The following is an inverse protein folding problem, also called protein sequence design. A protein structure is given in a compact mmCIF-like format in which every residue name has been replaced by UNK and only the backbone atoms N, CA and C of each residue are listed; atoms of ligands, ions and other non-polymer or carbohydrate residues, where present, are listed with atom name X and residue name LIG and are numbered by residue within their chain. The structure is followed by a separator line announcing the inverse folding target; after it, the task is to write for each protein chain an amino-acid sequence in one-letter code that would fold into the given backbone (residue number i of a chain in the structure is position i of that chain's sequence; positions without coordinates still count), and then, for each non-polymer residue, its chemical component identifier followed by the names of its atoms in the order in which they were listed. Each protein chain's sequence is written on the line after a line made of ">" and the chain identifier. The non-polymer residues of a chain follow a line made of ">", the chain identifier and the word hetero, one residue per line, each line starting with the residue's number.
data_IF_554737084340
#
_entry.id   IF_554737084340
#
_cell.length_a   1.000
_cell.length_b   1.000
_cell.length_c   1.000
_cell.angle_alpha   90.00
_cell.angle_beta   90.00
_cell.angle_gamma   90.00
#
_symmetry.space_group_name_H-M   'P 1'
#
loop_
_entity.id
_entity.type
_entity.pdbx_description
1 polymer ?
#
# COMPACT_ATOMS: atom_id res chain seq x y z
N UNK A 1 -10.63 -2.70 18.28
CA UNK A 1 -11.41 -3.16 17.45
C UNK A 1 -10.52 -2.71 15.57
N UNK A 2 -10.82 -3.69 14.72
CA UNK A 2 -10.28 -2.99 13.28
C UNK A 2 -11.20 -3.54 12.35
N UNK A 3 -11.26 -2.58 11.60
CA UNK A 3 -12.34 -2.47 10.49
C UNK A 3 -11.15 -2.74 9.45
N UNK A 4 -11.28 -3.86 8.61
CA UNK A 4 -10.73 -4.10 7.54
C UNK A 4 -11.52 -3.85 5.88
N UNK A 5 -11.62 -2.85 5.12
CA UNK A 5 -12.63 -3.35 3.98
C UNK A 5 -11.71 -3.01 2.74
N UNK A 6 -10.44 -3.65 2.68
CA UNK A 6 -9.64 -3.04 1.10
C UNK A 6 -10.91 -3.67 0.01
N UNK A 7 -10.46 -2.38 -1.32
CA UNK A 7 -11.06 -3.23 -2.41
C UNK A 7 -12.83 -3.08 -2.56
N UNK A 8 -13.43 -3.19 -1.75
CA UNK A 8 -14.90 -3.28 -1.65
C UNK A 8 -15.49 -1.94 -2.44
N UNK A 9 -15.89 -2.05 -3.82
CA UNK A 9 -15.78 -1.48 -4.51
C UNK A 9 -17.70 -0.55 -4.70
N UNK A 10 -18.43 -1.26 -3.64
CA UNK A 10 -19.83 -0.97 -3.38
C UNK A 10 -19.61 -0.11 -2.15
N UNK A 11 -18.37 0.00 -1.14
CA UNK A 11 -18.54 1.22 0.08
C UNK A 11 -18.40 2.04 -0.02
N UNK A 12 -18.89 2.90 0.02
CA UNK A 12 -18.69 4.92 -0.09
C UNK A 12 -18.02 5.12 1.66
N UNK A 13 -17.23 6.00 1.25
CA UNK A 13 -16.84 6.94 3.03
C UNK A 13 -17.83 7.17 3.60
N UNK A 14 -18.81 7.73 3.11
CA UNK A 14 -20.14 8.12 3.53
C UNK A 14 -20.99 6.64 4.70
N UNK A 15 -20.57 5.83 3.92
CA UNK A 15 -21.30 4.72 4.81
C UNK A 15 -20.63 4.03 5.75
N UNK A 16 -19.26 4.20 5.33
CA UNK A 16 -18.14 4.15 6.71
C UNK A 16 -18.57 5.09 8.06
N UNK A 17 -18.20 5.92 7.71
CA UNK A 17 -18.97 7.38 8.62
C UNK A 17 -20.16 7.14 9.21
N UNK A 18 -21.38 6.85 8.67
CA UNK A 18 -22.15 6.15 9.04
C UNK A 18 -22.49 5.19 10.07
N UNK A 19 -21.62 4.05 9.63
CA UNK A 19 -21.53 3.12 10.76
C UNK A 19 -20.74 3.26 11.64
N UNK A 20 -19.94 4.46 11.80
CA UNK A 20 -18.68 4.84 12.64
C UNK A 20 -19.49 5.83 13.75
N UNK A 21 -20.20 6.43 13.30
CA UNK A 21 -21.36 7.16 14.11
C UNK A 21 -22.20 6.16 14.76
N UNK A 22 -23.13 5.33 14.00
CA UNK A 22 -23.82 4.74 15.16
C UNK A 22 -23.03 3.51 16.00
N UNK A 23 -21.76 3.12 15.47
CA UNK A 23 -20.87 2.45 16.39
C UNK A 23 -20.73 3.07 18.13
N UNK A 24 -19.92 4.51 17.41
CA UNK A 24 -19.97 5.28 18.54
C UNK A 24 -21.25 5.14 19.63
N UNK A 25 -22.08 5.49 19.33
CA UNK A 25 -23.55 6.16 19.63
C UNK A 25 -24.09 4.96 20.87
N UNK A 26 -23.67 3.84 20.71
CA UNK A 26 -24.24 2.78 21.29
C UNK A 26 -23.36 2.26 22.27
N UNK A 27 -22.09 3.14 22.62
CA UNK A 27 -21.26 2.51 23.69
C UNK A 27 -20.20 1.42 23.05
N UNK A 28 -20.46 0.96 21.80
CA UNK A 28 -19.29 -0.21 22.27
C UNK A 28 -17.65 -0.22 21.92
N UNK A 29 -17.00 -0.78 22.31
CA UNK A 29 -15.70 -0.71 22.42
C UNK A 29 -15.41 -0.40 20.97
N UNK A 30 -15.14 0.85 20.79
CA UNK A 30 -14.86 1.86 19.31
C UNK A 30 -13.69 1.05 18.17
N UNK A 31 -14.16 1.40 17.40
CA UNK A 31 -13.03 0.92 16.43
C UNK A 31 -12.22 2.04 16.58
N UNK A 32 -10.69 0.86 16.39
CA UNK A 32 -9.29 2.05 16.39
C UNK A 32 -8.58 1.91 15.40
N UNK A 33 -8.63 0.94 14.11
CA UNK A 33 -8.09 0.38 13.26
C UNK A 33 -9.31 0.90 12.07
N UNK A 34 -8.88 1.54 10.80
CA UNK A 34 -9.75 1.62 9.45
C UNK A 34 -8.51 1.27 8.12
N UNK A 35 -9.26 0.34 7.97
CA UNK A 35 -8.44 -0.25 6.15
C UNK A 35 -9.09 0.18 4.97
N UNK A 36 -8.97 0.76 4.39
CA UNK A 36 -9.66 1.76 3.74
C UNK A 36 -8.96 2.06 1.65
N UNK A 37 -7.86 1.98 2.18
CA UNK A 37 -7.00 1.63 0.83
C UNK A 37 -7.11 1.44 0.09
N UNK A 38 -8.70 0.90 -0.65
CA UNK A 38 -8.87 0.82 -2.08
C UNK A 38 -9.91 1.82 -2.38
N UNK A 39 -10.28 2.41 -1.43
CA UNK A 39 -11.62 3.29 -1.76
C UNK A 39 -11.33 4.84 -2.31
N UNK A 40 -11.61 5.09 -3.58
CA UNK A 40 -11.09 6.13 -3.96
C UNK A 40 -12.06 7.65 -3.33
N UNK A 41 -11.07 9.11 -3.75
CA UNK A 41 -12.19 10.07 -3.75
C UNK A 41 -12.70 10.30 -2.21
N UNK A 42 -11.98 10.09 -1.11
CA UNK A 42 -11.89 10.78 0.54
C UNK A 42 -11.70 11.92 0.27
N UNK A 43 -12.35 12.58 0.54
CA UNK A 43 -12.15 14.23 0.71
C UNK A 43 -11.62 14.62 2.44
N UNK A 44 -10.97 15.92 1.92
CA UNK A 44 -10.00 16.12 3.40
C UNK A 44 -11.08 16.68 4.68
N UNK A 45 -12.59 16.98 3.95
CA UNK A 45 -13.21 17.03 5.78
C UNK A 45 -13.92 15.63 6.33
N UNK A 46 -13.96 14.33 5.22
CA UNK A 46 -14.29 12.90 5.43
C UNK A 46 -13.30 12.44 6.46
N UNK A 47 -11.69 12.73 5.99
CA UNK A 47 -10.70 12.31 6.36
C UNK A 47 -10.38 12.91 8.22
N UNK A 48 -10.72 14.25 7.99
CA UNK A 48 -10.43 14.38 9.38
C UNK A 48 -11.77 14.02 9.98
N UNK A 49 -12.40 13.74 9.88
CA UNK A 49 -13.60 13.01 10.88
C UNK A 49 -13.31 11.41 10.63
N UNK A 50 -13.30 10.82 10.04
CA UNK A 50 -12.82 9.64 10.37
C UNK A 50 -11.92 9.68 11.43
N UNK A 51 -10.58 10.48 11.18
CA UNK A 51 -9.84 10.37 12.46
C UNK A 51 -10.62 10.66 14.02
N UNK A 52 -11.39 11.96 14.14
CA UNK A 52 -11.98 11.96 15.06
C UNK A 52 -12.92 11.34 15.34
N UNK A 53 -13.57 10.26 14.78
CA UNK A 53 -14.83 8.94 15.11
C UNK A 53 -13.20 8.25 15.75
N UNK A 54 -12.72 7.74 14.95
CA UNK A 54 -11.36 6.55 15.61
C UNK A 54 -10.58 7.09 17.22
N UNK A 55 -10.75 8.45 17.39
CA UNK A 55 -10.06 8.88 18.39
C UNK A 55 -8.61 9.36 17.97
N UNK A 56 -8.04 9.55 16.94
CA UNK A 56 -6.42 9.77 16.65
C UNK A 56 -6.03 11.04 16.57
N UNK A 57 -5.89 11.20 17.73
CA UNK A 57 -5.05 12.11 17.73
C UNK A 57 -4.11 12.86 16.54
N UNK A 58 -3.75 14.22 16.86
CA UNK A 58 -2.61 14.10 15.41
C UNK A 58 -1.06 13.96 16.14
N UNK A 59 -1.10 14.03 17.78
CA UNK A 59 -0.03 13.61 18.41
C UNK A 59 0.56 12.09 18.82
N UNK A 60 -0.40 11.28 18.23
CA UNK A 60 -0.16 9.30 18.33
C UNK A 60 0.60 9.30 17.00
N UNK A 61 0.65 9.75 15.89
CA UNK A 61 0.92 10.13 14.27
C UNK A 61 2.04 10.15 14.29
N UNK A 62 3.06 11.22 15.22
CA UNK A 62 4.57 11.30 15.03
C UNK A 62 4.97 10.19 15.71
N UNK A 63 4.92 9.28 16.68
CA UNK A 63 5.81 8.04 17.34
C UNK A 63 5.69 7.07 15.83
N UNK A 64 7.09 7.52 15.42
CA UNK A 64 7.31 5.88 14.77
C UNK A 64 6.75 5.03 13.46
N UNK A 65 6.13 5.59 12.66
CA UNK A 65 5.98 4.98 11.50
C UNK A 65 6.59 3.76 11.44
N UNK A 66 6.12 2.85 11.51
CA UNK A 66 6.65 1.82 10.68
C UNK A 66 6.69 1.86 8.89
N UNK A 67 7.99 2.27 8.57
CA UNK A 67 7.82 2.47 6.59
C UNK A 67 6.76 1.54 6.29
N UNK A 68 6.49 2.39 5.20
CA UNK A 68 5.09 1.21 4.49
C UNK A 68 5.81 1.49 3.04
N UNK A 69 5.92 0.13 2.66
CA UNK A 69 6.47 -0.04 1.30
C UNK A 69 5.34 -0.42 0.32
N UNK A 70 5.34 -0.15 -0.90
CA UNK A 70 4.70 -0.94 -2.13
C UNK A 70 5.00 -2.55 -2.01
N UNK A 71 3.89 -3.30 -1.94
CA UNK A 71 3.89 -4.63 -2.44
C UNK A 71 2.73 -4.72 -3.04
N UNK A 72 2.91 -5.58 -4.54
CA UNK A 72 2.03 -5.74 -5.23
C UNK A 72 0.89 -7.30 -4.94
N UNK A 73 -0.14 -6.51 -5.14
CA UNK A 73 -1.28 -6.88 -4.20
C UNK A 73 -1.86 -6.69 -3.11
N UNK A 74 -0.76 -5.58 -2.27
CA UNK A 74 -1.41 -4.83 -1.31
C UNK A 74 -2.45 -3.84 -1.49
N UNK A 75 -3.80 -3.42 -1.36
CA UNK A 75 -4.26 -2.47 -1.26
C UNK A 75 -4.53 -1.65 0.60
N UNK A 76 -3.78 -2.15 1.33
CA UNK A 76 -4.15 -1.79 2.77
C UNK A 76 -2.71 -1.68 3.50
N UNK A 77 -2.50 -1.10 4.47
CA UNK A 77 -1.62 -1.25 5.46
C UNK A 77 -1.75 -3.13 6.54
N UNK A 78 -0.28 -3.28 6.39
CA UNK A 78 -0.68 -4.83 7.01
C UNK A 78 -1.35 -4.59 8.15
N UNK A 79 -1.92 -5.68 9.33
CA UNK A 79 -2.39 -5.68 10.08
C UNK A 79 -1.20 -5.71 11.56
N UNK A 80 0.18 -5.38 11.01
CA UNK A 80 1.02 -4.87 12.07
C UNK A 80 0.84 -3.64 12.23
N UNK A 81 0.69 -2.40 11.15
CA UNK A 81 0.70 -0.97 11.54
C UNK A 81 -0.56 -0.74 12.80
N UNK A 82 0.42 0.47 13.08
CA UNK A 82 -0.16 0.90 14.49
C UNK A 82 -0.91 2.10 14.02
N UNK A 83 -1.25 2.37 12.98
CA UNK A 83 -1.83 3.96 12.16
C UNK A 83 -3.16 3.35 12.47
N UNK A 84 -3.98 4.64 13.00
CA UNK A 84 -5.64 4.25 13.06
C UNK A 84 -5.76 4.79 11.46
N UNK A 85 -5.62 4.47 10.24
CA UNK A 85 -6.26 5.01 8.95
C UNK A 85 -4.75 4.52 8.13
N UNK A 86 -5.56 3.66 7.16
CA UNK A 86 -4.13 3.71 6.35
C UNK A 86 -3.82 4.28 5.16
N UNK A 87 -4.93 5.19 5.16
CA UNK A 87 -4.67 6.39 4.11
C UNK A 87 -4.25 7.61 4.74
N UNK A 88 -3.39 8.13 3.65
CA UNK A 88 -2.58 9.66 4.24
C UNK A 88 -2.63 11.05 2.78
N UNK A 89 -2.05 11.85 3.12
CA UNK A 89 -1.85 13.04 2.18
C UNK A 89 -1.00 12.71 1.73
N UNK A 90 -0.57 12.70 0.29
CA UNK A 90 0.38 12.41 -0.73
C UNK A 90 1.47 13.70 -0.37
N UNK A 91 1.93 14.02 0.41
CA UNK A 91 3.16 15.02 0.36
C UNK A 91 3.39 15.70 -1.43
N UNK A 92 3.28 15.22 -2.21
CA UNK A 92 3.59 15.49 -3.73
C UNK A 92 2.93 16.51 -4.61
N UNK A 93 1.21 15.48 -4.23
CA UNK A 93 -0.07 15.80 -5.33
C UNK A 93 -1.24 16.38 -3.91
N UNK A 94 -1.16 16.45 -2.69
CA UNK A 94 -2.31 16.65 -1.19
C UNK A 94 -2.96 15.48 -1.69
N UNK A 95 -3.35 14.63 -2.64
CA UNK A 95 -4.78 13.83 -2.88
C UNK A 95 -4.36 13.00 -1.43
N UNK A 96 -5.63 12.23 -0.81
CA UNK A 96 -5.53 11.28 0.38
C UNK A 96 -5.65 10.00 -0.77
N UNK A 97 -5.32 9.34 0.07
CA UNK A 97 -4.77 7.64 -0.48
C UNK A 97 -3.47 6.87 0.06
N UNK A 98 -3.44 5.70 -0.86
CA UNK A 98 -1.86 5.22 -0.04
C UNK A 98 -0.67 5.72 -0.53
N UNK A 99 -0.28 6.29 0.72
CA UNK A 99 1.70 6.70 0.71
C UNK A 99 2.49 5.64 1.00
N UNK A 100 2.94 5.54 0.27
CA UNK A 100 4.51 4.19 0.19
C UNK A 100 5.81 5.09 0.60
N UNK A 101 6.09 4.58 1.44
CA UNK A 101 7.99 4.78 1.45
C UNK A 101 8.94 3.91 0.71
N UNK A 102 10.25 4.43 0.31
CA UNK A 102 10.86 3.58 -0.40
C UNK A 102 11.88 2.85 -0.03
N UNK A 103 11.99 1.74 -0.06
CA UNK A 103 12.69 0.47 0.32
C UNK A 103 14.34 0.33 0.20
N UNK A 104 14.27 1.21 -0.87
CA UNK A 104 15.59 1.68 -1.49
C UNK A 104 16.93 2.04 -0.42
N UNK A 105 17.95 1.63 0.06
CA UNK A 105 19.02 2.14 0.77
C UNK A 105 19.07 3.26 0.52
N UNK A 106 19.89 3.89 -0.42
CA UNK A 106 19.71 5.55 -1.12
C UNK A 106 18.96 5.84 -0.48
N UNK A 107 17.82 5.87 -0.69
CA UNK A 107 16.74 6.59 -0.24
C UNK A 107 16.20 6.29 1.32
N UNK A 108 16.55 5.42 1.94
CA UNK A 108 16.89 6.05 3.40
C UNK A 108 18.03 6.37 4.44
N UNK A 109 19.29 6.37 3.49
CA UNK A 109 20.86 6.31 4.39
C UNK A 109 20.27 7.97 4.49
N UNK A 110 19.58 8.61 4.25
CA UNK A 110 19.12 10.24 4.29
C UNK A 110 17.87 10.50 4.49
N UNK A 111 17.64 11.31 5.23
CA UNK A 111 16.50 11.68 6.55
C UNK A 111 15.78 12.65 5.31
N UNK A 112 16.78 13.28 4.82
CA UNK A 112 15.91 14.10 3.79
C UNK A 112 15.38 13.71 2.53
N UNK A 113 16.01 13.04 1.61
CA UNK A 113 15.81 11.51 0.79
C UNK A 113 14.59 10.87 1.18
N UNK A 114 14.53 10.22 2.46
CA UNK A 114 13.73 9.66 2.63
C UNK A 114 12.32 10.23 2.67
N UNK A 115 12.34 11.73 3.27
CA UNK A 115 10.37 12.15 3.09
C UNK A 115 10.57 12.59 1.57
N UNK A 116 11.26 13.06 0.56
CA UNK A 116 11.32 13.16 -0.05
C UNK A 116 10.37 12.26 -1.46
N UNK A 117 11.48 10.82 -1.31
CA UNK A 117 10.24 9.66 -1.77
C UNK A 117 9.36 9.22 -0.89
N UNK A 118 8.72 9.76 -0.07
CA UNK A 118 7.44 9.17 0.46
C UNK A 118 6.31 9.61 -0.91
N UNK A 119 5.35 9.13 -1.41
CA UNK A 119 4.29 9.67 -2.30
C UNK A 119 3.59 8.44 -2.21
N UNK A 120 2.25 9.01 -3.06
CA UNK A 120 1.30 7.79 -3.63
C UNK A 120 2.37 7.02 -5.05
N UNK A 121 1.83 6.10 -5.55
CA UNK A 121 1.73 5.65 -6.56
C UNK A 121 1.88 6.41 -8.39
N UNK A 122 1.19 7.24 -8.04
CA UNK A 122 0.86 7.89 -9.03
C UNK A 122 1.30 9.45 -9.36
N UNK A 123 2.06 9.54 -7.93
CA UNK A 123 3.36 10.97 -8.28
C UNK A 123 5.14 10.12 -8.11
N UNK A 124 5.05 8.72 -7.64
CA UNK A 124 6.72 8.17 -7.81
C UNK A 124 5.85 7.03 -8.48
N UNK A 125 6.06 6.49 -9.52
CA UNK A 125 6.12 5.07 -9.61
C UNK A 125 7.04 4.21 -9.16
N UNK A 126 6.94 2.88 -9.13
CA UNK A 126 7.38 1.67 -7.95
C UNK A 126 7.43 0.52 -8.17
N UNK A 127 8.79 -0.03 -8.33
CA UNK A 127 8.96 -1.29 -8.78
C UNK A 127 7.54 -2.17 -8.12
N UNK A 128 7.15 -2.80 -9.28
CA UNK A 128 5.74 -3.74 -8.85
C UNK A 128 5.94 -4.42 -7.67
N UNK A 129 7.09 -5.37 -7.57
CA UNK A 129 7.60 -6.30 -6.99
C UNK A 129 8.33 -5.86 -5.55
N UNK A 130 9.66 -4.83 -5.78
CA UNK A 130 10.33 -4.49 -4.76
C UNK A 130 9.80 -3.08 -4.09
N UNK A 131 8.88 -2.39 -4.33
CA UNK A 131 8.37 -0.94 -4.21
C UNK A 131 9.58 0.15 -4.29
N UNK A 132 10.60 -0.31 -4.85
CA UNK A 132 11.57 0.99 -4.95
C UNK A 132 11.18 1.64 -5.86
N UNK A 133 11.84 2.86 -5.80
CA UNK A 133 11.58 4.27 -6.66
C UNK A 133 12.07 3.93 -7.56
N UNK A 134 11.76 5.04 -8.86
CA UNK A 134 12.39 5.02 -10.17
C UNK A 134 13.86 5.95 -10.40
N UNK A 135 13.85 6.53 -9.10
CA UNK A 135 14.92 7.35 -9.14
C UNK A 135 16.94 6.84 -9.51
N UNK A 136 17.30 5.67 -8.73
CA UNK A 136 18.36 4.73 -8.76
C UNK A 136 18.31 3.54 -9.56
N UNK A 137 17.29 3.19 -10.15
CA UNK A 137 16.88 2.07 -10.89
C UNK A 137 16.90 2.29 -12.13
N UNK A 138 17.43 1.40 -13.16
CA UNK A 138 16.59 1.31 -14.73
C UNK A 138 15.15 0.27 -14.78
N UNK A 139 14.35 0.75 -15.58
CA UNK A 139 12.90 0.04 -15.15
C UNK A 139 12.76 -0.50 -16.46
N UNK A 140 12.19 -1.68 -16.23
CA UNK A 140 11.29 -2.50 -17.51
C UNK A 140 9.81 -1.83 -17.46
N UNK A 141 8.83 -1.46 -18.19
CA UNK A 141 7.60 -1.40 -18.36
C UNK A 141 7.04 -2.76 -19.41
N UNK A 142 6.26 -3.58 -18.59
CA UNK A 142 5.14 -4.68 -18.88
C UNK A 142 4.25 -4.65 -19.98
N UNK A 143 3.43 -5.10 -20.85
CA UNK A 143 2.03 -4.85 -21.14
C UNK A 143 1.30 -4.74 -20.63
N UNK A 144 1.73 -5.28 -19.24
CA UNK A 144 0.08 -4.73 -18.54
C UNK A 144 0.76 -3.41 -17.76
N UNK A 145 1.67 -2.21 -18.06
CA UNK A 145 1.42 -0.75 -17.42
C UNK A 145 2.54 -1.59 -16.20
N UNK A 146 2.74 -2.62 -15.84
CA UNK A 146 3.38 -3.12 -14.47
C UNK A 146 4.69 -2.43 -14.50
N UNK A 147 5.60 -1.68 -13.33
CA UNK A 147 6.82 -1.45 -13.57
C UNK A 147 7.49 -1.85 -12.64
N UNK A 148 9.03 -2.53 -13.53
CA UNK A 148 9.69 -3.78 -12.55
C UNK A 148 11.19 -2.79 -12.41
N UNK A 149 11.97 -2.68 -11.37
CA UNK A 149 13.20 -2.72 -11.44
C UNK A 149 14.11 -3.97 -12.50
N UNK A 150 15.18 -3.37 -12.61
CA UNK A 150 15.87 -4.27 -13.68
C UNK A 150 16.34 -5.84 -13.15
N UNK A 151 16.41 -5.85 -11.68
CA UNK A 151 16.63 -6.97 -11.18
C UNK A 151 15.83 -7.56 -10.52
N UNK A 152 14.45 -6.95 -10.43
CA UNK A 152 13.12 -7.83 -10.37
C UNK A 152 12.46 -8.10 -11.33
N UNK A 153 12.89 -7.84 -12.08
CA UNK A 153 12.50 -8.48 -14.10
C UNK A 153 13.25 -9.21 -14.46
N UNK A 154 15.01 -9.49 -14.39
CA UNK A 154 15.91 -10.76 -14.45
C UNK A 154 15.73 -12.09 -13.53
N UNK A 155 14.54 -11.48 -12.48
CA UNK A 155 14.78 -12.39 -11.55
C UNK A 155 13.36 -13.22 -11.89
N UNK A 156 12.69 -12.54 -12.46
CA UNK A 156 10.79 -13.33 -12.95
C UNK A 156 11.05 -13.86 -14.24
N UNK A 157 12.44 -13.19 -15.23
CA UNK A 157 12.99 -14.10 -16.37
C UNK A 157 13.30 -15.95 -15.70
N UNK A 158 14.24 -15.35 -14.97
CA UNK A 158 14.90 -16.75 -14.50
C UNK A 158 13.83 -17.50 -13.78
N UNK A 159 12.77 -17.09 -13.07
CA UNK A 159 11.34 -18.08 -13.14
C UNK A 159 11.14 -18.82 -13.88
N UNK A 160 10.61 -17.55 -14.80
CA UNK A 160 10.17 -18.10 -16.11
C UNK A 160 10.90 -19.51 -17.24
N UNK A 161 11.80 -19.64 -17.85
CA UNK A 161 12.92 -20.38 -17.81
C UNK A 161 13.05 -21.94 -17.20
N UNK A 162 13.02 -21.67 -15.58
CA UNK A 162 13.50 -22.76 -14.76
C UNK A 162 11.62 -23.50 -14.72
N UNK A 163 10.61 -22.75 -15.25
CA UNK A 163 9.15 -23.60 -15.26
C UNK A 163 8.92 -24.14 -16.59
N UNK A 164 9.58 -23.80 -17.39
CA UNK A 164 9.36 -24.15 -18.81
C UNK A 164 10.10 -25.32 -18.61
N UNK A 165 11.64 -25.60 -18.44
CA UNK A 165 12.43 -26.49 -18.18
C UNK A 165 11.63 -27.90 -16.94
N UNK A 166 10.71 -27.30 -16.28
CA UNK A 166 10.27 -28.45 -15.92
C UNK A 166 8.96 -28.85 -16.24
N UNK A 167 8.57 -28.16 -17.36
CA UNK A 167 7.03 -29.23 -18.32
C UNK A 167 5.64 -28.98 -17.22
N UNK A 168 5.62 -27.61 -16.33
CA UNK A 168 4.63 -27.36 -15.76
C UNK A 168 3.97 -26.37 -16.82
N UNK A 169 2.68 -26.51 -17.35
CA UNK A 169 2.01 -25.98 -18.13
C UNK A 169 0.64 -25.03 -17.41
N UNK A 170 0.85 -24.42 -15.91
CA UNK A 170 0.54 -23.21 -15.42
C UNK A 170 1.69 -22.17 -14.75
N UNK A 171 1.89 -21.47 -15.57
CA UNK A 171 3.05 -20.24 -15.04
C UNK A 171 2.58 -19.95 -13.20
N UNK A 172 2.48 -20.17 -12.39
CA UNK A 172 2.46 -19.67 -10.92
C UNK A 172 3.54 -19.19 -10.99
N UNK A 173 3.81 -17.61 -10.79
CA UNK A 173 5.51 -17.60 -9.80
C UNK A 173 4.84 -17.03 -8.45
N UNK A 174 5.87 -17.73 -7.77
CA UNK A 174 5.63 -17.24 -6.21
C UNK A 174 6.44 -16.26 -5.96
N UNK A 175 6.74 -14.70 -5.25
CA UNK A 175 6.55 -14.23 -4.42
C UNK A 175 6.87 -14.02 -3.23
N UNK A 176 7.81 -13.33 -2.40
CA UNK A 176 7.95 -13.46 -1.43
C UNK A 176 8.44 -12.20 -0.52
N UNK A 177 7.65 -11.25 -0.27
CA UNK A 177 7.26 -10.24 0.07
C UNK A 177 7.52 -9.76 1.64
N UNK A 178 8.02 -8.98 2.33
CA UNK A 178 7.95 -9.33 3.66
C UNK A 178 7.36 -10.57 4.27
N UNK A 179 8.46 -11.30 3.67
CA UNK A 179 7.52 -12.39 4.52
C UNK A 179 6.35 -13.39 4.23
N UNK A 180 5.30 -12.71 3.36
CA UNK A 180 4.27 -13.20 2.94
C UNK A 180 4.10 -14.18 1.85
N UNK A 181 3.94 -15.26 0.74
CA UNK A 181 3.73 -15.42 0.07
C UNK A 181 3.18 -15.38 -1.05
N UNK A 182 3.20 -15.26 -2.20
CA UNK A 182 2.34 -14.35 -2.98
C UNK A 182 1.99 -15.83 -4.18
N UNK A 183 0.91 -15.98 -5.12
CA UNK A 183 1.27 -16.59 -6.18
C UNK A 183 0.89 -16.04 -7.28
N UNK A 184 0.77 -15.39 -8.75
CA UNK A 184 1.15 -14.47 -9.60
C UNK A 184 0.83 -15.72 -10.67
N UNK A 185 -0.73 -15.75 -11.29
CA UNK A 185 -1.41 -16.98 -12.34
C UNK A 185 -0.32 -16.06 -13.08
N UNK A 186 0.52 -15.88 -14.14
CA UNK A 186 0.89 -15.36 -15.72
C UNK A 186 0.03 -16.63 -16.98
N UNK A 187 -1.34 -16.16 -16.40
CA UNK A 187 -2.47 -16.74 -17.60
C UNK A 187 -2.09 -15.39 -18.84
N UNK A 188 -1.59 -16.25 -19.60
CA UNK A 188 -1.73 -15.92 -21.00
C UNK A 188 -2.90 -15.59 -21.59
#
# INVERSE_FOLDING_TARGET
>A
MQLCVPGCSRLTVEGILGSLRAFNSVGFPGIKCLRIGGLFDVTRKQFEELKSLLGADDNMQQKTCVPQYFCWGQFYLSCDDDRAIDIDACPKCQKLGLVYDCPAESCRAKPDTAQLCRSCRLCIPRCFKCGCCFQDCDFVETFSLDFFCLDCFKELLICEEKMELMGASSSKCTFLCQGTRYEICLCG
#
